data_IF_214902438822
#
_entry.id   IF_214902438822
#
_cell.length_a   1.000
_cell.length_b   1.000
_cell.length_c   1.000
_cell.angle_alpha   90.00
_cell.angle_beta   90.00
_cell.angle_gamma   90.00
#
_symmetry.space_group_name_H-M   'P 1'
#
loop_
_entity.id
_entity.type
_entity.pdbx_description
1 polymer ?
#
# COMPACT_ATOMS: atom_id res chain seq x y z
N UNK A 1 1.82 5.91 4.02
CA UNK A 1 2.36 4.45 4.33
C UNK A 1 2.18 3.91 4.96
N UNK A 2 1.72 2.60 5.27
CA UNK A 2 0.67 1.54 5.35
C UNK A 2 1.30 0.52 6.25
N UNK A 3 1.11 -0.08 7.53
CA UNK A 3 1.45 -0.86 8.49
C UNK A 3 1.53 -2.00 8.21
N UNK A 4 0.57 -2.35 7.00
CA UNK A 4 0.72 -4.06 6.83
C UNK A 4 1.92 -4.45 5.57
N UNK A 5 2.33 -3.22 5.35
CA UNK A 5 2.97 -3.01 3.92
C UNK A 5 4.35 -3.31 4.10
N UNK A 6 4.98 -4.68 3.83
CA UNK A 6 6.39 -5.02 3.77
C UNK A 6 7.58 -4.26 3.38
N UNK A 7 7.31 -3.28 2.30
CA UNK A 7 8.07 -2.86 1.39
C UNK A 7 9.48 -1.62 2.70
N UNK A 8 10.26 -1.92 2.16
CA UNK A 8 11.65 -0.90 2.60
C UNK A 8 11.30 0.60 3.52
N UNK A 9 10.47 1.07 2.38
CA UNK A 9 9.81 2.43 2.38
C UNK A 9 9.03 2.44 3.84
N UNK A 10 7.84 1.15 3.77
CA UNK A 10 6.97 1.02 5.07
C UNK A 10 7.76 1.03 6.61
N UNK A 11 8.98 -0.60 6.37
CA UNK A 11 9.78 -0.58 7.58
C UNK A 11 10.78 0.26 8.04
N UNK A 12 11.38 0.86 7.56
CA UNK A 12 12.41 1.98 8.00
C UNK A 12 11.97 3.83 7.94
N UNK A 13 10.48 4.59 7.39
CA UNK A 13 10.70 5.63 7.34
C UNK A 13 8.83 5.72 7.73
N UNK A 14 8.69 6.85 8.63
CA UNK A 14 7.32 7.37 9.01
C UNK A 14 6.70 8.29 8.25
N UNK A 15 5.44 7.98 8.20
CA UNK A 15 4.41 8.98 7.43
C UNK A 15 5.25 10.85 7.44
N UNK A 16 5.34 10.19 8.88
CA UNK A 16 5.49 12.17 8.89
C UNK A 16 6.88 12.17 8.42
N UNK A 17 7.91 11.46 8.54
CA UNK A 17 9.14 11.63 7.96
C UNK A 17 8.72 11.94 6.23
N UNK A 18 7.72 10.51 5.99
CA UNK A 18 7.63 11.04 4.16
C UNK A 18 7.02 12.45 3.92
N UNK A 19 5.87 12.93 4.97
CA UNK A 19 5.65 14.17 4.96
C UNK A 19 6.46 15.14 4.85
N UNK A 20 7.51 15.12 5.63
CA UNK A 20 8.91 16.53 5.46
C UNK A 20 9.01 16.37 4.70
N UNK A 21 9.67 15.13 4.29
CA UNK A 21 10.38 15.31 2.95
C UNK A 21 9.75 15.44 1.48
N UNK A 22 8.84 15.56 1.44
CA UNK A 22 7.73 15.16 0.31
C UNK A 22 7.79 17.05 0.44
N UNK A 23 7.50 17.80 1.62
CA UNK A 23 6.99 19.57 1.84
C UNK A 23 8.77 19.77 1.42
N UNK A 24 10.12 19.32 1.67
CA UNK A 24 10.85 19.98 1.50
C UNK A 24 11.45 19.61 0.00
N UNK A 25 10.81 18.99 -1.01
CA UNK A 25 11.55 18.92 -2.25
C UNK A 25 12.21 17.88 -2.62
N UNK A 26 12.80 17.36 -1.70
CA UNK A 26 13.83 16.15 -1.70
C UNK A 26 12.92 14.99 -1.91
N UNK A 27 14.08 14.40 -2.92
CA UNK A 27 14.23 13.42 -4.13
C UNK A 27 13.88 12.30 -3.76
N UNK A 28 14.52 11.75 -2.52
CA UNK A 28 14.17 10.60 -1.55
C UNK A 28 12.86 10.41 -1.58
N UNK A 29 11.74 11.94 -1.38
CA UNK A 29 10.17 11.30 -1.20
C UNK A 29 9.88 10.91 -2.71
N UNK A 30 10.38 11.15 -3.85
CA UNK A 30 10.05 10.08 -5.01
C UNK A 30 10.59 8.69 -5.04
N UNK A 31 11.72 8.67 -4.50
CA UNK A 31 12.50 7.43 -4.44
C UNK A 31 11.41 6.52 -3.73
N UNK A 32 11.01 6.99 -2.05
CA UNK A 32 10.33 5.82 -1.17
C UNK A 32 8.44 6.00 -1.81
N UNK A 33 8.24 6.85 -2.26
CA UNK A 33 6.95 6.60 -3.01
C UNK A 33 6.95 5.59 -4.02
N UNK A 34 7.60 5.55 -5.01
CA UNK A 34 8.13 4.54 -5.85
C UNK A 34 7.93 3.23 -5.51
N UNK A 35 9.05 3.29 -4.46
CA UNK A 35 9.33 1.55 -4.00
C UNK A 35 7.99 1.59 -3.68
N UNK A 36 7.86 1.91 -2.11
CA UNK A 36 5.88 1.82 -1.74
C UNK A 36 4.82 1.04 -2.78
N UNK A 37 4.92 2.18 -3.92
CA UNK A 37 3.84 1.70 -4.91
C UNK A 37 3.78 0.38 -5.73
N UNK A 38 5.00 0.62 -6.22
CA UNK A 38 5.83 -0.41 -6.86
C UNK A 38 5.73 -1.93 -6.28
N UNK A 39 6.21 -2.17 -4.80
CA UNK A 39 5.44 -3.23 -4.25
C UNK A 39 4.07 -3.81 -3.68
N UNK A 40 3.55 -2.20 -3.67
CA UNK A 40 1.91 -2.68 -3.19
C UNK A 40 0.96 -3.05 -4.34
N UNK A 41 1.52 -2.68 -5.76
CA UNK A 41 1.41 -3.27 -6.69
C UNK A 41 1.35 -4.61 -7.02
N UNK A 42 2.69 -5.25 -6.89
CA UNK A 42 2.57 -6.41 -7.03
C UNK A 42 2.49 -7.59 -6.06
N UNK A 43 2.03 -6.58 -4.92
CA UNK A 43 1.15 -7.61 -4.05
C UNK A 43 -0.34 -7.88 -4.34
N UNK A 44 -0.68 -6.54 -4.57
CA UNK A 44 -2.52 -6.75 -5.41
C UNK A 44 -2.26 -7.93 -6.51
N UNK A 45 -1.58 -7.62 -7.43
CA UNK A 45 -1.02 -8.77 -8.96
C UNK A 45 -0.96 -10.35 -8.29
N UNK A 46 -0.56 -10.42 -7.09
CA UNK A 46 0.02 -11.73 -6.64
C UNK A 46 -1.32 -12.22 -6.09
N UNK A 47 -2.04 -11.03 -4.98
CA UNK A 47 -3.59 -11.91 -4.73
C UNK A 47 -4.17 -12.16 -5.42
N UNK A 48 -4.83 -11.45 -6.73
CA UNK A 48 -5.29 -11.46 -7.67
C UNK A 48 -5.23 -12.42 -8.32
N UNK A 49 -3.97 -12.95 -9.00
CA UNK A 49 -3.60 -13.80 -9.71
C UNK A 49 -3.87 -15.52 -8.99
N UNK A 50 -3.64 -15.49 -7.85
CA UNK A 50 -3.98 -16.24 -7.06
C UNK A 50 -5.41 -16.63 -6.59
N UNK A 51 -6.46 -15.38 -6.22
CA UNK A 51 -7.93 -15.50 -6.56
C UNK A 51 -7.69 -15.82 -7.94
N UNK A 52 -7.92 -15.94 -8.84
CA UNK A 52 -7.81 -16.29 -10.31
C UNK A 52 -7.64 -18.13 -9.93
N UNK A 53 -7.02 -18.85 -9.74
CA UNK A 53 -6.11 -19.50 -9.75
C UNK A 53 -6.90 -20.33 -8.71
N UNK A 54 -7.94 -20.07 -7.75
CA UNK A 54 -8.40 -20.91 -6.65
C UNK A 54 -10.03 -20.80 -6.92
N UNK A 55 -10.53 -19.98 -8.45
CA UNK A 55 -11.50 -19.78 -8.69
C UNK A 55 -12.49 -18.87 -7.56
N UNK A 56 -11.85 -18.05 -7.12
CA UNK A 56 -12.24 -17.23 -5.63
C UNK A 56 -12.38 -15.77 -6.37
N UNK A 57 -11.83 -15.28 -7.50
CA UNK A 57 -11.65 -14.18 -7.73
C UNK A 57 -12.77 -12.99 -7.13
N UNK A 58 -13.85 -13.07 -7.16
CA UNK A 58 -15.37 -12.23 -6.36
C UNK A 58 -15.07 -12.11 -5.32
N UNK A 59 -14.44 -13.00 -4.37
CA UNK A 59 -14.76 -13.19 -3.16
C UNK A 59 -13.27 -11.87 -2.76
N UNK A 60 -12.20 -12.46 -3.36
CA UNK A 60 -10.60 -11.60 -3.17
C UNK A 60 -11.48 -10.01 -3.64
N UNK A 61 -12.28 -9.43 -4.72
CA UNK A 61 -12.22 -8.23 -5.28
C UNK A 61 -13.51 -7.82 -4.30
N UNK A 62 -14.92 -8.28 -3.26
CA UNK A 62 -15.29 -7.88 -2.25
C UNK A 62 -14.58 -7.50 -1.33
N UNK A 63 -13.73 -8.67 -0.18
CA UNK A 63 -13.39 -8.22 1.04
C UNK A 63 -12.16 -7.38 0.49
N UNK A 64 -11.61 -6.58 -0.79
CA UNK A 64 -10.53 -5.50 -1.32
C UNK A 64 -11.21 -4.14 -0.85
N UNK A 65 -12.54 -4.16 -1.77
CA UNK A 65 -13.30 -3.10 -2.21
C UNK A 65 -14.18 -2.74 -0.13
N UNK A 66 -14.16 -3.73 0.27
CA UNK A 66 -14.49 -3.70 1.78
C UNK A 66 -13.65 -2.84 2.43
N UNK A 67 -12.24 -3.59 2.65
CA UNK A 67 -11.08 -3.04 3.31
C UNK A 67 -11.20 -1.68 3.14
N UNK A 68 -10.82 -1.45 1.90
CA UNK A 68 -10.89 0.37 0.74
C UNK A 68 -11.83 1.15 1.70
N UNK A 69 -13.11 0.35 1.76
CA UNK A 69 -14.07 1.20 2.03
C UNK A 69 -13.85 1.86 3.57
N UNK A 70 -13.66 0.90 4.01
CA UNK A 70 -13.28 0.99 5.66
C UNK A 70 -12.54 1.81 6.05
N UNK A 71 -11.16 2.13 4.92
CA UNK A 71 -10.03 2.73 5.72
C UNK A 71 -9.03 2.87 6.43
N UNK A 72 -8.30 2.98 6.90
CA UNK A 72 -6.92 3.12 7.80
C UNK A 72 -6.94 4.43 8.79
N UNK A 73 -7.73 5.25 9.19
CA UNK A 73 -8.45 6.12 10.54
C UNK A 73 -9.53 6.06 11.25
N UNK A 74 -9.27 6.15 12.59
CA UNK A 74 -10.28 6.14 13.25
C UNK A 74 -11.40 7.41 12.79
N UNK A 75 -12.54 6.94 12.87
CA UNK A 75 -13.69 8.32 12.65
C UNK A 75 -13.71 9.75 14.08
N UNK A 76 -12.84 10.77 13.01
CA UNK A 76 -12.94 12.51 13.92
C UNK A 76 -13.90 12.14 14.87
#
# INVERSE_FOLDING_TARGET
LDPDCTCPACRSYSRAYLHHVFKAGEIIASMLLTWHNLHYYQELMAGLRGAIASEGLANFVAGFEAGRAAGDLEPV
#
